data_IF_080133288405
#
_entry.id   IF_080133288405
#
_cell.length_a   1.000
_cell.length_b   1.000
_cell.length_c   1.000
_cell.angle_alpha   90.00
_cell.angle_beta   90.00
_cell.angle_gamma   90.00
#
_symmetry.space_group_name_H-M   'P 1'
#
loop_
_entity.id
_entity.type
_entity.pdbx_description
1 polymer ?
#
# COMPACT_ATOMS: atom_id res chain seq x y z
N UNK A 1 0.39 -26.76 -57.77
CA UNK A 1 0.73 -26.63 -56.42
C UNK A 1 1.13 -25.72 -56.34
N UNK A 2 0.69 -24.36 -56.42
CA UNK A 2 0.97 -22.67 -56.46
C UNK A 2 1.18 -22.72 -54.66
N UNK A 3 2.18 -23.49 -53.96
CA UNK A 3 2.50 -22.76 -52.39
C UNK A 3 2.47 -21.14 -52.29
N UNK A 4 1.84 -21.31 -51.32
CA UNK A 4 1.60 -19.65 -50.55
C UNK A 4 2.82 -19.53 -50.28
N UNK A 5 3.60 -18.63 -51.10
CA UNK A 5 4.55 -17.58 -50.29
C UNK A 5 4.10 -17.12 -49.94
N UNK A 6 4.24 -16.73 -48.43
CA UNK A 6 3.71 -15.77 -46.92
C UNK A 6 4.90 -14.14 -47.87
N UNK A 7 4.18 -13.10 -47.71
CA UNK A 7 4.96 -12.06 -47.84
C UNK A 7 6.37 -12.19 -47.00
N UNK A 8 6.94 -11.44 -47.66
CA UNK A 8 9.09 -11.33 -46.96
C UNK A 8 8.62 -10.74 -45.43
N UNK A 9 8.85 -10.73 -44.43
CA UNK A 9 8.71 -9.77 -43.52
C UNK A 9 8.55 -8.52 -43.72
N UNK A 10 9.86 -8.19 -44.29
CA UNK A 10 9.57 -7.00 -44.60
C UNK A 10 8.68 -6.15 -45.36
N UNK A 11 8.57 -6.82 -46.20
CA UNK A 11 7.02 -6.34 -47.14
C UNK A 11 6.21 -6.66 -46.22
N UNK A 12 5.65 -7.45 -45.09
CA UNK A 12 4.71 -7.56 -44.29
C UNK A 12 4.47 -5.87 -43.53
N UNK A 13 5.68 -6.09 -42.86
CA UNK A 13 6.08 -5.04 -42.05
C UNK A 13 5.34 -2.90 -42.51
N UNK A 14 6.01 -2.92 -43.64
CA UNK A 14 5.97 -2.04 -44.44
C UNK A 14 4.16 -1.80 -44.85
N UNK A 15 3.78 -2.91 -45.69
CA UNK A 15 2.09 -2.96 -46.17
C UNK A 15 1.20 -2.96 -44.74
N UNK A 16 1.28 -3.26 -42.80
CA UNK A 16 1.42 -2.72 -41.69
C UNK A 16 1.02 -1.32 -41.61
N UNK A 17 2.02 -0.39 -41.85
CA UNK A 17 2.50 0.39 -41.60
C UNK A 17 2.03 1.21 -42.60
N UNK A 18 1.94 0.91 -44.16
CA UNK A 18 1.02 2.00 -44.52
C UNK A 18 -0.21 1.32 -44.54
N UNK A 19 -0.73 0.45 -44.08
CA UNK A 19 -2.60 0.24 -43.64
C UNK A 19 -3.09 0.90 -41.99
N UNK A 20 -2.08 1.14 -41.91
CA UNK A 20 -2.03 2.12 -39.87
C UNK A 20 -2.91 3.45 -40.42
N UNK A 21 -1.06 3.67 -40.92
CA UNK A 21 -1.39 4.96 -41.64
C UNK A 21 -2.54 5.79 -42.37
N UNK A 22 -3.31 4.86 -43.29
CA UNK A 22 -4.25 4.69 -44.27
C UNK A 22 -5.62 4.95 -43.24
N UNK A 23 -5.78 3.59 -42.31
CA UNK A 23 -6.76 3.97 -40.75
C UNK A 23 -7.20 4.60 -40.43
N UNK A 24 -5.57 5.33 -39.97
CA UNK A 24 -5.73 7.08 -38.59
C UNK A 24 -6.26 7.82 -39.81
N UNK A 25 -5.54 8.11 -41.31
CA UNK A 25 -6.16 9.41 -41.86
C UNK A 25 -7.87 9.59 -42.06
N UNK A 26 -8.27 7.69 -42.71
CA UNK A 26 -9.49 7.86 -42.26
C UNK A 26 -10.42 8.37 -41.42
N UNK A 27 -9.70 7.28 -40.24
CA UNK A 27 -10.50 8.12 -38.59
C UNK A 27 -10.75 8.78 -38.47
N UNK A 28 -9.60 9.91 -38.44
CA UNK A 28 -9.31 11.56 -38.71
C UNK A 28 -10.09 12.16 -39.84
N UNK A 29 -10.72 12.07 -40.21
CA UNK A 29 -11.61 12.75 -41.83
C UNK A 29 -12.93 12.44 -41.02
N UNK A 30 -13.67 10.70 -40.63
CA UNK A 30 -14.44 11.08 -40.03
C UNK A 30 -14.78 10.90 -38.85
N UNK A 31 -14.10 11.34 -37.91
CA UNK A 31 -14.15 12.05 -36.90
C UNK A 31 -14.47 13.63 -37.24
N UNK A 32 -13.48 14.79 -38.18
CA UNK A 32 -14.00 15.73 -38.52
C UNK A 32 -15.27 16.22 -39.42
N UNK A 33 -15.89 14.99 -39.67
CA UNK A 33 -17.33 14.61 -40.31
C UNK A 33 -18.36 14.69 -39.11
N UNK A 34 -18.00 14.11 -38.38
CA UNK A 34 -19.14 13.43 -36.80
C UNK A 34 -19.34 14.97 -36.16
N UNK A 35 -18.15 15.45 -35.91
CA UNK A 35 -18.43 16.83 -34.96
C UNK A 35 -19.18 17.73 -35.48
N UNK A 36 -19.90 18.00 -36.43
CA UNK A 36 -21.01 18.93 -36.77
C UNK A 36 -22.21 18.13 -36.51
N UNK A 37 -22.49 16.79 -36.71
CA UNK A 37 -23.95 16.19 -36.16
C UNK A 37 -24.15 15.83 -34.88
N UNK A 38 -23.28 16.59 -33.71
CA UNK A 38 -23.52 15.66 -32.60
C UNK A 38 -23.18 14.65 -32.11
N UNK A 39 -22.67 13.40 -33.08
CA UNK A 39 -22.45 12.11 -32.68
C UNK A 39 -21.04 11.96 -32.41
N UNK A 40 -21.16 11.66 -30.61
CA UNK A 40 -19.76 11.34 -29.97
C UNK A 40 -18.96 10.19 -30.43
N UNK A 41 -17.74 10.90 -30.31
CA UNK A 41 -16.31 10.13 -31.27
C UNK A 41 -16.11 8.96 -29.63
N UNK A 42 -15.70 8.19 -30.23
CA UNK A 42 -14.68 6.91 -29.16
C UNK A 42 -13.53 8.16 -28.04
N UNK A 43 -13.45 9.52 -28.99
CA UNK A 43 -12.26 9.68 -27.82
C UNK A 43 -13.13 11.01 -27.22
N UNK A 44 -14.12 11.49 -27.62
CA UNK A 44 -15.11 12.14 -27.27
C UNK A 44 -15.28 11.51 -25.78
N UNK A 45 -16.23 10.07 -25.95
CA UNK A 45 -16.40 9.50 -24.22
C UNK A 45 -15.12 9.34 -23.83
N UNK A 46 -13.95 9.29 -23.98
CA UNK A 46 -12.64 8.69 -23.50
C UNK A 46 -12.45 10.20 -22.65
N UNK A 47 -12.47 11.62 -23.39
CA UNK A 47 -12.13 12.36 -22.69
C UNK A 47 -13.12 13.17 -22.06
N UNK A 48 -14.63 12.43 -21.81
CA UNK A 48 -15.61 12.35 -20.82
C UNK A 48 -15.19 11.60 -19.58
N UNK A 49 -14.97 10.19 -20.01
CA UNK A 49 -14.62 9.60 -19.03
C UNK A 49 -13.41 9.69 -17.85
N UNK A 50 -12.42 10.65 -18.66
CA UNK A 50 -11.44 10.92 -18.09
C UNK A 50 -11.70 12.02 -17.15
N UNK A 51 -12.41 13.05 -17.29
CA UNK A 51 -13.16 14.27 -16.83
C UNK A 51 -14.26 14.01 -16.02
N UNK A 52 -14.83 12.76 -16.10
CA UNK A 52 -15.51 12.18 -14.92
C UNK A 52 -14.96 11.74 -14.01
N UNK A 53 -13.87 10.79 -13.81
CA UNK A 53 -13.37 9.99 -13.03
C UNK A 53 -12.09 11.36 -12.10
N UNK A 54 -12.00 12.29 -13.02
CA UNK A 54 -11.04 13.31 -11.93
C UNK A 54 -12.03 14.21 -11.21
N UNK A 55 -13.59 14.52 -11.46
CA UNK A 55 -14.25 15.01 -10.61
C UNK A 55 -14.55 13.41 -9.85
N UNK A 56 -14.94 12.61 -9.61
CA UNK A 56 -14.81 11.85 -8.80
C UNK A 56 -13.86 11.47 -8.01
N UNK A 57 -12.40 11.93 -8.16
CA UNK A 57 -11.36 12.02 -7.13
C UNK A 57 -11.75 12.99 -6.45
N UNK A 58 -11.48 14.22 -6.91
CA UNK A 58 -11.89 15.25 -6.29
C UNK A 58 -12.83 15.69 -5.44
N UNK A 59 -14.06 15.26 -5.38
CA UNK A 59 -15.15 14.50 -4.77
C UNK A 59 -14.54 13.82 -3.56
N UNK A 60 -13.90 13.05 -4.28
CA UNK A 60 -13.73 11.88 -3.39
C UNK A 60 -12.84 12.10 -1.84
N UNK A 61 -11.79 13.08 -2.47
CA UNK A 61 -10.96 14.05 -1.52
C UNK A 61 -11.50 14.52 -0.26
N UNK A 62 -12.51 15.77 -1.09
CA UNK A 62 -13.30 16.32 0.32
C UNK A 62 -13.78 15.69 0.96
N UNK A 63 -14.59 14.85 0.82
CA UNK A 63 -15.26 13.81 1.76
C UNK A 63 -14.93 12.95 2.52
N UNK A 64 -12.97 12.74 2.26
CA UNK A 64 -12.91 11.73 3.12
C UNK A 64 -11.04 12.20 2.82
N UNK A 65 -10.67 13.49 3.59
CA UNK A 65 -9.70 13.98 3.55
C UNK A 65 -8.73 13.48 4.82
N UNK A 66 -7.22 13.07 4.20
CA UNK A 66 -6.53 12.86 5.17
C UNK A 66 -5.35 13.59 5.47
N UNK A 67 -5.28 13.43 6.86
CA UNK A 67 -4.20 14.07 7.65
C UNK A 67 -3.68 13.73 8.38
N UNK A 68 -2.15 13.97 8.25
CA UNK A 68 -1.46 13.57 9.71
C UNK A 68 -0.44 14.88 10.23
N UNK A 69 -0.57 14.43 11.82
CA UNK A 69 0.17 16.02 12.17
C UNK A 69 1.76 15.91 11.95
N UNK A 70 1.86 16.74 11.88
CA UNK A 70 3.61 17.67 11.42
C UNK A 70 4.27 17.53 12.89
N UNK A 71 4.36 17.12 13.77
CA UNK A 71 4.72 16.27 15.19
C UNK A 71 5.19 15.16 14.55
N UNK A 72 4.63 14.18 14.23
CA UNK A 72 5.61 12.91 13.83
C UNK A 72 6.49 12.71 13.15
N UNK A 73 7.00 13.65 12.30
CA UNK A 73 7.68 13.68 11.01
C UNK A 73 9.12 14.48 11.50
N UNK A 74 10.34 13.68 10.80
CA UNK A 74 11.54 14.18 11.32
C UNK A 74 12.33 15.18 10.59
N UNK A 75 11.69 15.29 9.44
CA UNK A 75 12.45 15.92 8.48
C UNK A 75 11.45 17.43 8.06
N UNK A 76 11.73 18.21 7.20
CA UNK A 76 10.87 19.83 7.25
C UNK A 76 9.85 19.26 6.39
N UNK A 77 9.82 18.45 5.93
CA UNK A 77 8.10 18.00 5.44
C UNK A 77 7.13 17.69 6.50
N UNK A 78 6.19 18.10 6.76
CA UNK A 78 5.43 17.92 7.67
C UNK A 78 4.03 17.45 7.27
N UNK A 79 4.03 17.29 5.62
CA UNK A 79 2.92 16.82 4.98
C UNK A 79 2.79 15.55 4.18
N UNK A 80 2.13 14.91 4.45
CA UNK A 80 1.99 13.77 3.41
C UNK A 80 1.22 13.96 2.53
N UNK A 81 1.92 13.32 0.79
CA UNK A 81 1.55 13.92 -0.36
C UNK A 81 0.15 13.54 -1.02
N UNK A 82 -0.49 12.30 -0.01
CA UNK A 82 -1.72 11.80 -0.15
C UNK A 82 -2.83 12.32 0.46
N UNK A 83 -3.51 13.19 0.22
CA UNK A 83 -4.46 14.08 0.58
C UNK A 83 -5.89 13.39 0.88
N UNK A 84 -6.40 12.29 0.82
CA UNK A 84 -7.43 11.01 1.13
C UNK A 84 -6.64 9.78 1.41
N UNK A 85 -7.76 9.04 2.06
CA UNK A 85 -7.93 8.19 2.60
C UNK A 85 -7.37 6.61 1.58
N UNK A 86 -6.71 6.18 1.60
CA UNK A 86 -6.40 4.91 0.57
C UNK A 86 -7.50 3.98 -0.32
N UNK A 87 -7.53 4.12 -1.42
CA UNK A 87 -8.91 3.14 -1.73
C UNK A 87 -8.65 2.08 -2.40
N UNK A 88 -7.46 1.79 -2.63
CA UNK A 88 -7.06 0.68 -3.22
C UNK A 88 -5.00 0.15 -2.80
N UNK A 89 -4.35 -1.07 -3.03
CA UNK A 89 -3.33 -1.39 -2.73
C UNK A 89 -2.67 -0.28 -2.84
N UNK A 90 -2.28 0.35 -4.03
CA UNK A 90 -1.53 1.43 -4.80
C UNK A 90 -1.17 2.60 -3.36
N UNK A 91 -2.40 2.84 -3.66
CA UNK A 91 -2.14 3.87 -2.47
C UNK A 91 -2.20 3.75 -1.07
N UNK A 92 -1.85 2.45 -0.62
CA UNK A 92 -1.61 1.86 0.68
C UNK A 92 0.15 2.01 0.20
N UNK A 93 0.61 1.17 -0.58
CA UNK A 93 2.22 1.31 -1.10
C UNK A 93 2.54 2.63 -1.42
N UNK A 94 1.87 3.52 -1.86
CA UNK A 94 2.47 5.26 -2.03
C UNK A 94 2.29 5.67 -0.53
N UNK A 95 1.24 5.68 0.69
CA UNK A 95 1.32 6.24 1.77
C UNK A 95 2.17 5.85 3.04
N UNK A 96 2.34 4.51 2.76
CA UNK A 96 3.86 3.97 4.01
C UNK A 96 4.80 4.22 3.18
N UNK A 97 5.15 4.43 2.17
CA UNK A 97 6.49 4.81 1.25
C UNK A 97 6.90 6.28 1.84
N UNK A 98 5.53 7.50 2.24
CA UNK A 98 5.53 8.78 2.62
C UNK A 98 5.96 8.27 3.95
N UNK A 99 5.45 7.39 4.97
CA UNK A 99 5.43 7.15 6.46
C UNK A 99 7.10 7.02 6.89
N UNK A 100 7.60 6.00 5.74
CA UNK A 100 8.85 5.86 6.05
C UNK A 100 10.01 6.99 5.71
N UNK A 101 9.47 7.65 4.58
CA UNK A 101 10.59 9.23 4.00
C UNK A 101 9.80 10.02 4.90
N UNK A 102 9.05 10.14 5.56
CA UNK A 102 8.78 11.31 6.33
C UNK A 102 9.55 10.61 7.89
N UNK A 103 9.49 9.51 8.15
CA UNK A 103 10.29 9.40 9.58
C UNK A 103 9.18 8.57 10.80
N UNK A 104 7.95 8.88 10.36
CA UNK A 104 7.19 8.05 10.56
C UNK A 104 7.33 6.53 11.67
N UNK A 105 7.91 5.81 10.34
CA UNK A 105 8.23 4.34 10.48
C UNK A 105 9.38 4.49 10.12
N UNK A 106 10.42 4.37 11.23
CA UNK A 106 11.77 4.43 11.39
C UNK A 106 13.04 2.77 10.74
N UNK A 107 12.53 1.79 11.32
CA UNK A 107 13.12 0.72 11.23
C UNK A 107 13.12 -0.28 9.91
N UNK A 108 12.09 0.02 8.93
CA UNK A 108 12.07 -0.32 7.47
C UNK A 108 13.30 0.04 6.20
N UNK A 109 13.99 -0.88 5.77
CA UNK A 109 14.55 -0.71 4.58
C UNK A 109 13.93 -1.33 3.40
N UNK A 110 13.54 -1.09 2.74
CA UNK A 110 13.14 -1.66 1.60
C UNK A 110 14.21 -1.78 0.48
N UNK A 111 14.64 -3.48 0.02
CA UNK A 111 15.46 -3.15 -0.78
C UNK A 111 14.84 -3.48 -2.25
N UNK A 112 13.54 -4.23 -2.44
CA UNK A 112 12.93 -4.21 -4.00
C UNK A 112 11.67 -4.40 -3.75
N UNK A 113 10.69 -3.58 -4.41
CA UNK A 113 9.61 -3.78 -4.81
C UNK A 113 9.23 -4.58 -6.02
N UNK A 114 8.11 -5.46 -6.06
CA UNK A 114 8.13 -6.34 -7.40
C UNK A 114 6.44 -5.96 -7.61
N UNK A 115 6.14 -6.53 -8.86
CA UNK A 115 4.56 -6.13 -9.41
C UNK A 115 4.60 -7.65 -9.98
N UNK A 116 5.23 -8.34 -10.85
CA UNK A 116 5.52 -10.04 -11.25
C UNK A 116 5.88 -11.01 -10.69
N UNK A 117 6.25 -10.87 -9.73
CA UNK A 117 6.38 -12.08 -8.78
C UNK A 117 5.45 -12.28 -7.49
N UNK A 118 5.03 -13.70 -6.80
CA UNK A 118 4.24 -13.65 -6.06
C UNK A 118 4.03 -13.14 -4.83
N UNK A 119 4.98 -12.42 -4.59
CA UNK A 119 5.18 -11.76 -3.17
C UNK A 119 5.28 -10.37 -3.95
N UNK A 120 5.20 -9.16 -2.86
CA UNK A 120 5.36 -7.62 -3.24
C UNK A 120 6.68 -7.03 -3.18
N UNK A 121 7.06 -7.59 -1.76
CA UNK A 121 8.58 -7.02 -2.00
C UNK A 121 9.41 -7.15 -0.84
N UNK A 122 10.95 -7.10 -0.98
CA UNK A 122 11.89 -7.74 -0.09
C UNK A 122 12.44 -6.46 0.96
N UNK A 123 12.41 -6.51 2.43
CA UNK A 123 12.86 -5.17 2.99
C UNK A 123 13.69 -5.97 4.33
N UNK A 124 14.32 -5.28 5.20
CA UNK A 124 14.90 -5.39 6.46
C UNK A 124 14.63 -4.74 7.81
N UNK A 125 14.41 -5.22 8.65
CA UNK A 125 14.52 -4.42 9.93
C UNK A 125 15.99 -3.81 10.25
N UNK A 126 16.01 -2.72 10.06
CA UNK A 126 16.95 -2.26 11.04
C UNK A 126 17.16 -1.04 11.97
N UNK A 127 17.78 -1.32 12.84
CA UNK A 127 17.86 -0.26 13.92
C UNK A 127 19.61 0.26 14.09
N UNK A 128 20.05 1.41 13.84
CA UNK A 128 21.28 1.82 13.82
C UNK A 128 21.75 2.36 15.31
N UNK A 129 22.95 3.17 15.26
CA UNK A 129 23.41 3.26 16.88
C UNK A 129 22.95 4.33 17.82
N UNK A 130 22.18 5.83 16.53
CA UNK A 130 21.34 6.68 17.10
C UNK A 130 19.99 6.25 17.76
N UNK A 131 20.33 5.44 19.07
CA UNK A 131 19.09 5.22 19.74
C UNK A 131 18.01 6.12 20.22
N UNK A 132 18.63 7.56 20.51
CA UNK A 132 17.24 8.26 20.55
C UNK A 132 16.33 8.04 19.11
N UNK A 133 16.63 8.15 17.95
CA UNK A 133 15.69 7.70 16.91
C UNK A 133 14.59 7.24 17.07
N UNK A 134 14.60 6.02 17.92
CA UNK A 134 13.96 4.72 18.06
C UNK A 134 13.30 4.51 19.70
N UNK A 135 13.92 5.55 20.25
CA UNK A 135 13.21 5.26 21.85
C UNK A 135 12.21 5.81 21.86
N UNK A 136 10.79 5.05 22.42
CA UNK A 136 9.77 5.43 22.57
C UNK A 136 9.40 6.53 23.64
N UNK A 137 8.64 7.54 23.24
CA UNK A 137 8.02 8.72 24.08
C UNK A 137 7.06 9.12 23.61
N UNK A 138 5.94 9.29 24.53
CA UNK A 138 4.55 9.70 24.68
C UNK A 138 3.84 10.41 23.48
N UNK A 139 4.85 11.71 23.44
CA UNK A 139 4.59 12.78 22.56
C UNK A 139 5.50 12.89 21.41
N UNK A 140 7.01 12.64 21.56
CA UNK A 140 7.61 12.56 20.71
C UNK A 140 7.93 11.58 19.40
N UNK A 141 7.80 10.87 19.84
CA UNK A 141 7.99 8.88 19.32
C UNK A 141 7.17 7.88 19.68
N UNK A 142 5.59 7.99 19.87
CA UNK A 142 4.44 7.02 20.29
C UNK A 142 5.06 5.83 19.48
N UNK A 143 5.30 5.68 18.27
CA UNK A 143 5.65 4.34 17.80
C UNK A 143 7.31 3.69 18.18
N UNK A 144 8.16 4.30 19.24
CA UNK A 144 9.12 3.99 19.58
C UNK A 144 9.22 2.54 20.19
N UNK A 145 10.43 1.79 20.32
CA UNK A 145 10.79 1.01 21.23
C UNK A 145 11.37 1.21 22.40
N UNK A 146 10.99 0.45 23.35
CA UNK A 146 11.69 0.57 25.06
C UNK A 146 13.14 0.56 25.04
N UNK A 147 13.73 0.62 25.71
CA UNK A 147 15.30 0.86 25.63
C UNK A 147 16.17 -0.50 25.59
N UNK A 148 15.77 -1.46 25.94
CA UNK A 148 16.34 -2.66 25.99
C UNK A 148 16.30 -3.42 24.70
N UNK A 149 15.26 -2.62 23.94
CA UNK A 149 15.14 -3.29 22.44
C UNK A 149 16.42 -2.54 21.84
N UNK A 150 16.95 -1.30 21.79
CA UNK A 150 17.62 -0.64 21.23
C UNK A 150 18.99 -1.31 20.87
N UNK A 151 19.06 -2.04 20.09
CA UNK A 151 20.36 -2.82 19.72
C UNK A 151 20.84 -2.62 18.63
N UNK A 152 22.00 -2.14 17.49
CA UNK A 152 22.23 -2.05 16.17
C UNK A 152 21.72 -3.63 16.00
N UNK A 153 21.22 -3.32 15.19
CA UNK A 153 20.73 -4.67 14.03
C UNK A 153 20.11 -4.79 12.88
N UNK A 154 20.38 -5.36 12.29
CA UNK A 154 19.89 -5.39 10.76
C UNK A 154 19.98 -6.95 10.57
N UNK A 155 18.34 -6.81 10.59
CA UNK A 155 17.67 -8.41 9.58
C UNK A 155 18.46 -8.77 8.67
N UNK A 156 18.66 -10.34 8.11
CA UNK A 156 18.64 -10.65 6.54
C UNK A 156 16.87 -10.07 6.03
N UNK A 157 17.49 -10.48 4.85
CA UNK A 157 16.20 -9.87 3.87
C UNK A 157 14.96 -10.63 3.97
N UNK A 158 13.72 -10.16 4.30
CA UNK A 158 12.46 -10.65 4.74
C UNK A 158 11.39 -10.30 3.36
N UNK A 159 10.03 -10.98 3.75
CA UNK A 159 9.18 -10.35 2.66
C UNK A 159 8.26 -9.57 2.80
N UNK A 160 7.64 -8.96 2.24
CA UNK A 160 7.03 -7.58 2.35
C UNK A 160 5.43 -7.97 1.64
N UNK A 161 4.37 -7.92 1.81
CA UNK A 161 3.23 -7.67 1.26
C UNK A 161 2.33 -6.83 1.36
N UNK A 162 1.77 -5.99 0.53
CA UNK A 162 0.56 -4.74 0.75
C UNK A 162 -0.38 -5.58 0.57
N UNK A 163 -1.35 -5.34 0.96
CA UNK A 163 -3.28 -5.16 0.70
C UNK A 163 -3.66 -3.95 1.47
N UNK A 164 -5.17 -3.78 0.13
CA UNK A 164 -5.74 -3.02 0.86
C UNK A 164 -6.60 -2.81 2.01
N UNK A 165 -6.96 -4.48 2.32
CA UNK A 165 -7.51 -5.46 3.55
C UNK A 165 -6.83 -6.39 3.73
N UNK A 166 -6.45 -6.81 4.96
CA UNK A 166 -5.92 -7.95 5.04
C UNK A 166 -6.50 -9.09 5.31
N UNK A 167 -7.83 -9.08 4.88
CA UNK A 167 -9.16 -10.24 4.62
C UNK A 167 -8.43 -10.83 3.67
N UNK A 168 -7.73 -9.96 2.46
CA UNK A 168 -7.92 -10.70 1.28
C UNK A 168 -6.07 -11.04 1.16
N UNK A 169 -5.59 -11.38 2.10
CA UNK A 169 -4.36 -12.14 2.17
C UNK A 169 -4.76 -13.04 2.74
N UNK A 170 -5.16 -12.52 3.81
CA UNK A 170 -5.95 -14.48 4.68
C UNK A 170 -6.47 -15.26 3.67
N UNK A 171 -7.27 -14.61 2.85
CA UNK A 171 -8.37 -15.36 1.86
C UNK A 171 -6.97 -15.94 0.86
N UNK A 172 -6.24 -15.63 0.17
CA UNK A 172 -4.95 -15.91 -0.47
C UNK A 172 -4.04 -17.26 0.00
N UNK A 173 -4.52 -17.03 1.47
CA UNK A 173 -3.44 -18.67 2.12
C UNK A 173 -5.01 -19.38 2.01
N UNK A 174 -5.84 -19.04 2.26
CA UNK A 174 -7.42 -20.31 2.27
C UNK A 174 -6.82 -20.39 0.44
N UNK A 175 -6.89 -20.22 -0.51
CA UNK A 175 -6.95 -20.51 -2.01
C UNK A 175 -5.16 -21.16 -2.19
N UNK A 176 -4.30 -21.13 -1.43
CA UNK A 176 -3.15 -21.37 -1.48
C UNK A 176 -2.45 -20.81 -2.59
N UNK A 177 -2.50 -19.79 -2.44
CA UNK A 177 -1.87 -18.99 -3.71
C UNK A 177 -0.66 -18.17 -3.15
N UNK A 178 -0.81 -18.22 -1.42
CA UNK A 178 0.35 -17.57 -0.42
C UNK A 178 0.64 -18.14 0.57
N UNK A 179 1.77 -18.73 0.93
CA UNK A 179 2.02 -19.14 2.42
C UNK A 179 2.48 -18.21 3.71
N UNK A 180 1.57 -18.35 4.18
CA UNK A 180 1.99 -17.15 5.46
C UNK A 180 3.07 -17.46 6.45
N UNK A 181 3.59 -18.67 6.13
CA UNK A 181 5.27 -19.08 6.43
C UNK A 181 6.43 -17.83 5.97
N UNK A 182 5.88 -17.59 4.54
CA UNK A 182 7.12 -17.11 3.67
C UNK A 182 6.61 -15.16 3.86
N UNK A 183 5.49 -14.84 4.23
CA UNK A 183 5.53 -13.58 4.84
C UNK A 183 5.55 -13.17 6.13
N UNK A 184 6.65 -11.90 6.29
CA UNK A 184 7.06 -11.83 7.53
C UNK A 184 6.32 -10.30 8.17
N UNK A 185 5.85 -9.51 6.97
CA UNK A 185 5.65 -8.06 7.35
C UNK A 185 4.16 -8.03 6.17
N UNK A 186 3.14 -7.29 6.61
CA UNK A 186 1.79 -7.39 5.65
C UNK A 186 1.67 -5.59 6.41
N UNK A 187 1.58 -4.97 4.76
CA UNK A 187 1.05 -3.75 5.30
C UNK A 187 -0.14 -3.33 4.29
N UNK A 188 -1.27 -2.71 5.24
CA UNK A 188 -2.39 -2.46 5.27
C UNK A 188 -3.41 -1.37 5.31
N UNK A 189 -4.37 -1.22 4.86
CA UNK A 189 -5.12 0.47 5.04
C UNK A 189 -5.85 -0.07 6.25
N UNK A 190 -6.40 -1.83 5.96
CA UNK A 190 -8.10 -1.71 6.94
C UNK A 190 -7.49 -3.38 7.15
N UNK A 191 -7.18 -3.52 8.87
CA UNK A 191 -6.98 -4.93 8.98
C UNK A 191 -7.83 -6.05 9.30
N UNK A 192 -9.49 -5.64 8.93
CA UNK A 192 -10.86 -6.76 7.94
C UNK A 192 -10.58 -8.17 9.87
N UNK A 193 -11.41 -8.75 9.49
CA UNK A 193 -11.89 -10.07 10.84
C UNK A 193 -11.34 -11.09 10.20
N UNK A 194 -11.21 -11.59 9.06
CA UNK A 194 -10.74 -12.66 8.46
C UNK A 194 -9.96 -13.64 9.12
N UNK A 195 -8.68 -12.73 9.91
CA UNK A 195 -7.79 -13.40 10.79
C UNK A 195 -7.98 -14.00 11.80
N UNK A 196 -9.29 -13.74 12.47
CA UNK A 196 -8.98 -14.43 14.17
C UNK A 196 -9.64 -15.63 13.24
N UNK A 197 -9.98 -16.12 12.23
CA UNK A 197 -10.62 -18.08 12.17
C UNK A 197 -8.66 -18.48 12.48
N UNK A 198 -7.67 -17.86 11.78
CA UNK A 198 -6.70 -18.78 12.28
C UNK A 198 -5.26 -18.03 13.02
N UNK A 199 -5.68 -17.11 12.87
CA UNK A 199 -4.71 -16.04 13.84
C UNK A 199 -4.87 -15.72 14.91
N UNK A 200 -4.43 -15.69 16.02
CA UNK A 200 -4.23 -14.55 17.58
C UNK A 200 -3.75 -13.42 17.02
N UNK A 201 -4.32 -12.48 17.46
CA UNK A 201 -3.61 -11.07 17.14
C UNK A 201 -3.33 -10.47 18.84
N UNK A 202 -1.85 -9.73 18.23
CA UNK A 202 -1.09 -8.51 19.86
C UNK A 202 -1.48 -7.28 18.69
N UNK A 203 -2.55 -6.36 19.48
CA UNK A 203 -1.89 -4.91 19.33
C UNK A 203 -0.87 -4.22 20.07
N UNK A 204 -0.14 -3.57 19.67
CA UNK A 204 1.26 -2.95 20.15
C UNK A 204 0.94 -1.51 19.96
N UNK A 205 -0.34 -1.16 19.55
CA UNK A 205 -0.97 0.45 20.14
C UNK A 205 -1.96 0.39 21.26
N UNK A 206 -2.35 -0.67 21.80
CA UNK A 206 -2.82 -1.13 23.36
C UNK A 206 -1.23 -0.77 24.65
N UNK A 207 -1.71 0.35 25.45
CA UNK A 207 -0.57 1.21 26.36
C UNK A 207 0.50 -0.24 26.79
N UNK A 208 -0.67 -1.10 27.28
CA UNK A 208 0.39 -1.85 28.50
C UNK A 208 1.23 -3.31 27.05
N UNK A 209 1.21 -3.11 26.05
CA UNK A 209 1.46 -3.87 24.66
C UNK A 209 2.46 -3.21 23.96
N UNK A 210 3.29 -1.80 24.34
CA UNK A 210 4.08 -1.09 23.52
C UNK A 210 5.09 -1.62 23.95
N UNK A 211 5.95 -1.95 25.46
CA UNK A 211 6.63 -2.83 25.83
C UNK A 211 6.98 -4.35 25.18
N UNK A 212 6.35 -5.06 24.14
CA UNK A 212 6.23 -6.07 23.40
C UNK A 212 6.78 -5.65 21.75
N UNK A 213 6.78 -4.16 21.29
CA UNK A 213 7.15 -3.84 19.99
C UNK A 213 8.47 -4.22 19.64
N UNK A 214 8.91 -4.58 18.57
CA UNK A 214 9.71 -5.09 18.67
C UNK A 214 10.45 -4.41 17.68
N UNK A 215 9.99 -3.66 16.72
CA UNK A 215 10.36 -2.81 15.73
C UNK A 215 9.56 -1.38 15.61
N UNK A 216 10.58 -0.37 15.30
CA UNK A 216 9.46 0.78 15.41
C UNK A 216 8.60 0.98 13.97
N UNK A 217 7.42 1.53 14.24
CA UNK A 217 6.20 1.69 13.52
C UNK A 217 5.88 0.28 13.20
N UNK A 218 5.60 -0.50 14.12
CA UNK A 218 4.65 -2.15 14.39
C UNK A 218 3.56 -1.89 15.11
N UNK A 219 2.36 -2.20 14.19
CA UNK A 219 1.11 -1.83 14.66
C UNK A 219 0.66 -3.12 15.75
N UNK A 220 0.86 -4.44 14.60
CA UNK A 220 0.12 -5.33 15.22
C UNK A 220 1.07 -6.73 15.22
N UNK A 221 0.48 -7.61 15.64
CA UNK A 221 1.26 -9.02 14.97
C UNK A 221 0.44 -10.19 15.26
N UNK A 222 0.45 -10.86 13.95
CA UNK A 222 -0.10 -12.20 13.91
C UNK A 222 0.35 -13.50 14.21
N UNK A 223 -0.03 -14.35 14.79
CA UNK A 223 0.49 -15.52 15.13
C UNK A 223 -0.38 -16.72 15.03
N UNK A 224 -0.05 -18.04 14.17
CA UNK A 224 -0.35 -19.08 14.72
C UNK A 224 0.69 -20.42 15.13
N UNK A 225 0.25 -21.43 15.75
CA UNK A 225 1.04 -22.38 15.71
C UNK A 225 2.74 -22.52 15.07
N UNK A 226 2.64 -21.80 13.96
CA UNK A 226 3.67 -22.34 12.35
C UNK A 226 3.94 -20.73 12.42
N UNK A 227 3.37 -19.88 12.04
CA UNK A 227 3.57 -18.62 11.54
C UNK A 227 3.29 -17.39 12.04
N UNK A 228 4.16 -16.45 12.19
CA UNK A 228 4.26 -14.76 12.51
C UNK A 228 4.62 -13.99 11.71
N UNK A 229 3.51 -13.00 11.45
CA UNK A 229 3.33 -11.73 10.51
C UNK A 229 3.11 -10.75 11.25
N UNK A 230 4.22 -9.83 11.17
CA UNK A 230 4.37 -8.70 11.92
C UNK A 230 3.63 -7.59 11.16
N UNK A 231 2.49 -7.09 11.25
CA UNK A 231 1.39 -6.25 10.48
C UNK A 231 1.24 -5.27 10.75
N UNK A 232 1.65 -3.57 9.98
CA UNK A 232 1.00 -2.63 9.67
C UNK A 232 -0.08 -1.95 9.10
N UNK A 233 -1.04 -1.91 10.15
CA UNK A 233 -1.89 -1.38 9.63
C UNK A 233 -2.23 -0.24 10.14
N UNK A 234 -2.44 0.93 8.37
CA UNK A 234 -2.09 2.27 8.51
C UNK A 234 -3.14 3.39 9.02
N UNK A 235 -4.56 3.25 9.14
CA UNK A 235 -5.58 4.00 9.66
C UNK A 235 -5.60 3.74 10.62
N UNK A 236 -5.26 2.70 12.13
CA UNK A 236 -5.24 2.50 13.04
C UNK A 236 -3.71 3.35 13.73
N UNK A 237 -3.00 2.56 12.84
CA UNK A 237 -1.86 4.24 13.10
C UNK A 237 -1.73 5.34 13.14
N UNK A 238 -2.01 6.30 11.90
CA UNK A 238 -2.83 7.40 12.04
C UNK A 238 -3.73 8.11 13.01
N UNK A 239 -5.08 6.77 13.41
CA UNK A 239 -5.95 7.09 14.77
C UNK A 239 -5.28 7.21 15.82
N UNK A 240 -4.07 6.27 16.00
CA UNK A 240 -3.21 6.22 17.30
C UNK A 240 -2.45 7.45 17.34
N UNK A 241 -1.69 8.20 16.56
CA UNK A 241 -0.56 9.31 16.17
C UNK A 241 -1.77 10.56 16.50
N UNK A 242 -3.34 10.56 15.92
CA UNK A 242 -4.08 11.78 15.45
C UNK A 242 -5.11 12.31 17.11
N UNK A 243 -5.45 10.81 17.38
CA UNK A 243 -6.70 10.60 18.42
C UNK A 243 -5.95 9.93 19.30
N UNK A 244 -5.19 9.42 20.02
CA UNK A 244 -4.60 8.65 21.65
C UNK A 244 -5.64 7.93 22.27
N UNK A 245 -6.45 8.79 22.63
CA UNK A 245 -7.54 7.77 24.19
C UNK A 245 -8.89 7.64 23.04
N UNK A 246 -9.34 7.67 21.47
CA UNK A 246 -9.63 7.08 20.84
C UNK A 246 -9.33 5.49 20.08
N UNK A 247 -7.80 5.85 19.90
CA UNK A 247 -7.76 4.84 19.48
C UNK A 247 -7.75 3.30 20.41
N UNK A 248 -6.97 4.41 21.85
CA UNK A 248 -6.79 3.28 23.02
C UNK A 248 -8.12 2.45 22.69
N UNK A 249 -9.73 2.84 22.95
CA UNK A 249 -11.14 2.54 23.21
C UNK A 249 -11.61 1.24 21.68
N UNK A 250 -10.67 2.02 20.89
CA UNK A 250 -10.71 1.08 19.00
C UNK A 250 -10.17 0.18 19.65
N UNK A 251 -9.07 -0.09 20.20
CA UNK A 251 -8.01 -1.38 20.37
C UNK A 251 -8.43 -1.93 21.22
N UNK A 252 -9.09 -1.79 22.75
CA UNK A 252 -9.59 -2.87 23.23
C UNK A 252 -10.92 -2.94 22.86
N UNK A 253 -11.88 -2.68 22.07
CA UNK A 253 -12.97 -3.29 21.70
C UNK A 253 -12.41 -3.98 20.42
N UNK A 254 -11.59 -3.91 19.59
CA UNK A 254 -11.29 -5.02 18.63
C UNK A 254 -10.39 -5.89 19.15
N UNK A 255 -9.66 -5.70 20.19
CA UNK A 255 -8.56 -6.83 20.47
C UNK A 255 -8.35 -7.48 22.16
N UNK A 256 -9.20 -6.91 22.58
CA UNK A 256 -9.26 -7.49 23.52
C UNK A 256 -10.63 -8.11 24.03
N UNK A 257 -11.35 -8.14 23.22
CA UNK A 257 -12.81 -8.97 23.70
C UNK A 257 -12.70 -10.38 23.28
N UNK A 258 -11.82 -11.13 23.07
CA UNK A 258 -11.78 -12.30 22.37
C UNK A 258 -11.69 -13.47 23.27
N UNK A 259 -11.54 -13.21 24.96
CA UNK A 259 -11.54 -14.08 25.96
C UNK A 259 -12.76 -14.77 25.57
#
# INVERSE_FOLDING_TARGET
DLGRKGFQPEIKEACEEVAKRIINNSLKKYKELLKPTGVSTSEDEKEKALADWIREQEDFQKNNPLSLSSAHFFKPKNEISISSIPQKEQDVIALFNQLIAGGVIRSINLLATNQTTQYDGVYRYVISEDEETYLHDEEANPLGLELEKLKNFESQPKVLEYKHNLDYLIQDFHNEEKRADDINLAVCWVMGESWREDFECTSFLLEENISHRNYHGLTHQLYSATSRIDVIVLSELIEYLENYEKSQKTQEEKYENDE
#
